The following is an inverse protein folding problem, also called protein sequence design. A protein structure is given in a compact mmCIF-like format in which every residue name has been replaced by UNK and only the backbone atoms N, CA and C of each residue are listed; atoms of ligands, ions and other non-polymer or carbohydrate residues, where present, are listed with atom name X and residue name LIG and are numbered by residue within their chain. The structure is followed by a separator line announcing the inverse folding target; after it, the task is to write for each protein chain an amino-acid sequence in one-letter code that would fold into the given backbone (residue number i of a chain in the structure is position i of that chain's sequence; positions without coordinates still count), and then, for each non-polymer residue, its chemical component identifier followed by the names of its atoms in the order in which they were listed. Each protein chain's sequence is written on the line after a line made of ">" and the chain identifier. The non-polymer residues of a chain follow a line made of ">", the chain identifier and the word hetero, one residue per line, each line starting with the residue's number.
data_IF_586897132964
#
_entry.id   IF_586897132964
#
_cell.length_a   1.000
_cell.length_b   1.000
_cell.length_c   1.000
_cell.angle_alpha   90.00
_cell.angle_beta   90.00
_cell.angle_gamma   90.00
#
_symmetry.space_group_name_H-M   'P 1'
#
loop_
_entity.id
_entity.type
_entity.pdbx_description
1 polymer ?
#
# COMPACT_ATOMS: atom_id res chain seq x y z
N UNK A 1 38.92 7.83 -6.16
CA UNK A 1 37.78 6.56 -6.76
C UNK A 1 37.15 6.00 -5.62
N UNK A 2 36.07 6.01 -4.65
CA UNK A 2 35.88 5.08 -3.49
C UNK A 2 35.44 4.09 -4.14
N UNK A 3 36.48 3.54 -3.90
CA UNK A 3 36.22 1.76 -4.68
C UNK A 3 35.27 0.96 -3.95
N UNK A 4 35.35 0.82 -2.65
CA UNK A 4 34.97 0.28 -1.98
C UNK A 4 34.39 0.14 -0.48
N UNK A 5 34.02 -0.59 0.51
CA UNK A 5 32.34 0.55 1.43
C UNK A 5 33.28 1.49 2.48
N UNK A 6 32.80 2.72 2.21
CA UNK A 6 33.93 3.31 3.08
C UNK A 6 32.43 4.91 3.76
N UNK A 7 32.47 4.77 4.66
CA UNK A 7 31.68 6.25 5.28
C UNK A 7 30.83 7.09 4.83
N UNK A 8 31.64 7.40 3.30
CA UNK A 8 31.53 8.57 2.33
C UNK A 8 30.22 8.21 1.69
N UNK A 9 30.10 6.85 2.05
CA UNK A 9 29.14 6.16 0.79
C UNK A 9 27.26 6.03 1.89
N UNK A 10 27.31 6.67 2.87
CA UNK A 10 26.57 6.62 3.64
C UNK A 10 25.36 7.52 3.07
N UNK A 11 23.62 7.29 3.13
CA UNK A 11 23.12 7.72 2.47
C UNK A 11 22.61 8.06 1.09
N UNK A 12 23.87 7.24 0.21
CA UNK A 12 23.97 7.76 -1.18
C UNK A 12 22.84 7.33 -1.76
N UNK A 13 21.67 6.19 -1.22
CA UNK A 13 20.57 5.78 -2.05
C UNK A 13 19.42 6.55 -1.45
N UNK A 14 19.56 7.61 -0.72
CA UNK A 14 18.69 7.56 0.41
C UNK A 14 18.67 9.22 -0.37
N UNK A 15 19.79 9.98 -0.77
CA UNK A 15 19.80 11.15 -1.53
C UNK A 15 19.57 11.49 -3.16
N UNK A 16 19.70 9.79 -3.99
CA UNK A 16 19.53 9.59 -4.45
C UNK A 16 18.15 9.51 -5.66
N UNK A 17 17.41 9.05 -4.23
CA UNK A 17 16.20 8.80 -4.79
C UNK A 17 14.89 10.24 -4.93
N UNK A 18 14.40 9.85 -5.71
CA UNK A 18 13.57 11.60 -6.01
C UNK A 18 12.55 11.52 -4.75
N UNK A 19 12.31 13.13 -4.38
CA UNK A 19 11.19 13.08 -3.37
C UNK A 19 10.09 13.33 -3.97
N UNK A 20 9.38 12.38 -4.42
CA UNK A 20 7.93 11.63 -4.47
C UNK A 20 6.84 12.33 -3.97
N UNK A 21 6.62 13.66 -3.89
CA UNK A 21 4.83 13.85 -3.07
C UNK A 21 3.81 12.92 -2.96
N UNK A 22 3.50 12.88 -1.33
CA UNK A 22 2.45 12.43 -1.57
C UNK A 22 0.73 12.73 -2.17
N UNK A 23 -0.12 11.95 -2.67
CA UNK A 23 -1.26 12.00 -2.92
C UNK A 23 -2.14 12.68 -1.76
N UNK A 24 -2.83 13.37 -2.08
CA UNK A 24 -3.99 13.96 -1.47
C UNK A 24 -4.91 12.66 -1.06
N UNK A 25 -4.99 12.26 -0.28
CA UNK A 25 -6.06 11.10 0.24
C UNK A 25 -7.16 11.86 1.37
N UNK A 26 -8.70 11.19 1.14
CA UNK A 26 -9.65 12.02 1.49
C UNK A 26 -10.09 10.99 2.68
N UNK A 27 -10.18 10.89 3.83
CA UNK A 27 -10.90 9.29 4.58
C UNK A 27 -11.96 9.45 4.51
N UNK A 28 -12.81 8.83 4.46
CA UNK A 28 -14.30 8.51 4.58
C UNK A 28 -15.04 8.12 6.05
N UNK A 29 -15.64 8.74 6.12
CA UNK A 29 -16.24 8.55 7.68
C UNK A 29 -16.84 7.57 7.94
N UNK A 30 -16.72 7.04 9.37
CA UNK A 30 -16.82 5.50 9.84
C UNK A 30 -17.53 4.73 9.07
N UNK A 31 -19.26 5.00 9.01
CA UNK A 31 -20.52 4.72 8.75
C UNK A 31 -20.33 4.25 7.20
N UNK A 32 -19.68 4.95 6.23
CA UNK A 32 -19.30 4.95 4.85
C UNK A 32 -18.37 4.00 4.51
N UNK A 33 -17.25 3.90 5.18
CA UNK A 33 -15.91 3.28 5.83
C UNK A 33 -16.70 1.19 5.97
N UNK A 34 -17.40 1.09 6.64
CA UNK A 34 -18.18 -0.03 7.25
C UNK A 34 -18.89 -0.52 6.46
N UNK A 35 -19.87 0.29 5.45
CA UNK A 35 -20.72 -0.20 4.62
C UNK A 35 -20.22 -0.44 3.40
N UNK A 36 -19.25 0.06 2.75
CA UNK A 36 -18.24 -0.37 1.96
C UNK A 36 -17.48 -1.32 2.27
N UNK A 37 -17.05 -1.97 3.40
CA UNK A 37 -16.43 -3.13 3.51
C UNK A 37 -17.19 -4.28 3.79
N UNK A 38 -18.23 -4.05 4.43
CA UNK A 38 -19.25 -5.41 4.60
C UNK A 38 -19.81 -5.87 2.92
N UNK A 39 -19.89 -4.34 1.79
CA UNK A 39 -19.94 -4.96 0.37
C UNK A 39 -18.84 -6.04 0.27
N UNK A 40 -17.63 -5.32 0.60
CA UNK A 40 -16.68 -5.81 -0.71
C UNK A 40 -16.37 -7.25 0.67
N UNK A 41 -16.76 -7.03 1.35
CA UNK A 41 -16.37 -9.31 1.93
C UNK A 41 -17.62 -9.98 1.92
N UNK A 42 -19.00 -9.54 2.11
CA UNK A 42 -20.04 -10.44 2.27
C UNK A 42 -20.35 -10.47 0.77
N UNK A 43 -20.91 -9.46 0.62
CA UNK A 43 -21.92 -9.31 -0.50
C UNK A 43 -20.71 -9.97 -2.03
N UNK A 44 -19.78 -9.37 -2.34
CA UNK A 44 -18.66 -9.22 -3.01
C UNK A 44 -17.64 -10.66 -3.17
N UNK A 45 -17.74 -11.57 -1.52
CA UNK A 45 -16.39 -12.58 -1.24
C UNK A 45 -15.06 -12.33 -1.42
N UNK A 46 -14.64 -10.71 -1.48
CA UNK A 46 -13.39 -10.12 -1.57
C UNK A 46 -12.37 -10.87 -0.35
N UNK A 47 -11.61 -11.06 -0.38
CA UNK A 47 -10.56 -10.81 0.91
C UNK A 47 -10.01 -10.05 1.41
N UNK A 48 -9.78 -9.87 2.62
CA UNK A 48 -9.60 -8.13 3.16
C UNK A 48 -7.87 -8.00 2.87
N UNK A 49 -7.57 -7.16 2.66
CA UNK A 49 -6.02 -6.61 2.52
C UNK A 49 -5.75 -7.13 0.30
N UNK A 50 -5.52 -5.95 0.07
CA UNK A 50 -4.86 -6.06 -1.67
C UNK A 50 -6.18 -6.98 -2.65
N UNK A 51 -7.24 -5.69 -3.08
CA UNK A 51 -7.58 -6.64 -3.81
C UNK A 51 -6.78 -6.91 -5.51
N UNK A 52 -6.77 -8.12 -5.54
CA UNK A 52 -6.18 -8.89 -6.68
C UNK A 52 -6.81 -9.70 -7.07
N UNK A 53 -6.90 -8.77 -8.44
CA UNK A 53 -8.03 -9.49 -9.51
C UNK A 53 -8.34 -11.25 -9.29
N UNK A 54 -9.05 -12.02 -9.02
CA UNK A 54 -8.81 -13.12 -9.03
C UNK A 54 -9.28 -13.92 -7.44
N UNK A 55 -8.70 -13.20 -6.74
CA UNK A 55 -8.89 -12.95 -5.32
C UNK A 55 -10.62 -13.53 -4.56
N UNK A 56 -10.99 -14.07 -5.00
CA UNK A 56 -12.32 -14.90 -4.36
C UNK A 56 -12.23 -15.42 -3.26
N UNK A 57 -12.51 -15.18 -1.81
CA UNK A 57 -12.64 -16.07 -0.74
C UNK A 57 -12.73 -17.78 -1.01
N UNK A 58 -11.76 -18.87 -0.76
CA UNK A 58 -12.35 -20.13 -1.52
C UNK A 58 -13.42 -20.25 -0.04
N UNK A 59 -14.63 -20.92 -1.02
CA UNK A 59 -15.62 -21.51 -0.06
C UNK A 59 -14.98 -23.22 0.50
N UNK A 60 -14.74 -22.75 1.81
CA UNK A 60 -14.73 -24.13 2.29
C UNK A 60 -15.73 -25.23 2.49
#
# INVERSE_FOLDING_TARGET
>A
MATHGSLTKAGKVRGQTPKVEGRKIVGDSSSVANKGNFKKRFALGRFPGQNKPGQRRKKR
#
